data_IF_671789727561
#
_entry.id   IF_671789727561
#
_cell.length_a   1.000
_cell.length_b   1.000
_cell.length_c   1.000
_cell.angle_alpha   90.00
_cell.angle_beta   90.00
_cell.angle_gamma   90.00
#
_symmetry.space_group_name_H-M   'P 1'
#
loop_
_entity.id
_entity.type
_entity.pdbx_description
1 polymer ?
#
# COMPACT_ATOMS: atom_id res chain seq x y z
N UNK A 1 57.11 72.45 3.53
CA UNK A 1 55.34 72.73 3.08
C UNK A 1 55.17 71.22 2.94
N UNK A 2 54.47 70.93 3.76
CA UNK A 2 53.55 69.95 4.41
C UNK A 2 52.22 69.86 4.74
N UNK A 3 51.37 69.33 3.78
CA UNK A 3 49.87 69.88 3.96
C UNK A 3 49.43 68.77 5.38
N UNK A 4 48.99 69.34 6.53
CA UNK A 4 48.52 68.63 8.22
C UNK A 4 46.87 68.32 6.94
N UNK A 5 46.03 67.45 6.78
CA UNK A 5 45.01 66.86 6.81
C UNK A 5 44.38 66.88 8.09
N UNK A 6 43.79 67.60 8.04
CA UNK A 6 42.65 67.80 9.24
C UNK A 6 41.74 66.58 8.91
N UNK A 7 41.59 65.59 9.67
CA UNK A 7 40.37 64.39 9.73
C UNK A 7 39.47 65.27 10.81
N UNK A 8 38.26 65.52 9.64
CA UNK A 8 37.00 65.54 10.36
C UNK A 8 36.60 64.46 11.50
N UNK A 9 36.09 65.23 12.58
CA UNK A 9 35.69 63.79 13.33
C UNK A 9 33.85 63.65 13.03
N UNK A 10 33.58 62.69 12.35
CA UNK A 10 32.25 62.17 12.16
C UNK A 10 31.80 62.03 13.36
N UNK A 11 30.62 63.32 14.19
CA UNK A 11 29.59 62.86 14.69
C UNK A 11 28.91 61.47 14.96
N UNK A 12 29.34 60.52 15.36
CA UNK A 12 28.39 59.04 15.16
C UNK A 12 27.17 59.63 16.38
N UNK A 13 26.44 59.72 15.00
CA UNK A 13 24.64 59.71 16.01
C UNK A 13 24.66 58.41 16.03
N UNK A 14 23.41 57.87 16.78
CA UNK A 14 23.28 57.07 18.53
C UNK A 14 22.26 56.09 17.44
N UNK A 15 22.20 56.31 15.87
CA UNK A 15 21.51 55.83 15.24
C UNK A 15 21.68 53.87 14.93
N UNK A 16 23.15 53.67 15.12
CA UNK A 16 24.00 52.43 14.89
C UNK A 16 23.34 50.95 15.89
N UNK A 17 23.01 51.56 17.34
CA UNK A 17 22.16 50.57 18.55
C UNK A 17 20.83 50.37 17.71
N UNK A 18 20.12 51.44 17.25
CA UNK A 18 18.87 51.51 16.62
C UNK A 18 18.95 50.59 15.38
N UNK A 19 19.79 50.34 14.05
CA UNK A 19 19.77 48.94 13.01
C UNK A 19 20.41 47.86 13.78
N UNK A 20 21.23 48.20 14.79
CA UNK A 20 21.52 46.25 15.03
C UNK A 20 20.21 46.10 15.93
N UNK A 21 19.29 46.47 16.83
CA UNK A 21 18.53 46.34 17.01
C UNK A 21 17.41 45.79 15.90
N UNK A 22 17.00 46.25 15.22
CA UNK A 22 16.24 45.92 13.89
C UNK A 22 16.48 44.74 13.11
N UNK A 23 18.27 44.78 13.33
CA UNK A 23 18.63 43.43 12.39
C UNK A 23 18.75 42.35 13.26
N UNK A 24 18.60 42.13 14.67
CA UNK A 24 18.57 41.41 15.53
C UNK A 24 17.15 40.73 15.41
N UNK A 25 16.14 41.32 15.21
CA UNK A 25 14.47 41.43 15.41
C UNK A 25 14.44 40.72 13.94
N UNK A 26 15.03 40.97 12.80
CA UNK A 26 14.70 40.54 11.95
C UNK A 26 15.34 38.82 11.49
N UNK A 27 16.69 38.51 12.18
CA UNK A 27 16.68 37.56 12.43
C UNK A 27 16.28 36.60 12.90
N UNK A 28 16.03 37.10 13.90
CA UNK A 28 15.01 36.57 15.03
C UNK A 28 13.88 36.05 14.65
N UNK A 29 13.47 36.64 13.38
CA UNK A 29 11.97 36.19 12.79
C UNK A 29 12.09 34.98 11.59
N UNK A 30 13.40 35.28 10.91
CA UNK A 30 14.25 34.26 9.90
C UNK A 30 14.14 33.21 10.44
N UNK A 31 14.49 32.85 11.82
CA UNK A 31 14.90 31.97 12.52
C UNK A 31 13.97 30.70 12.98
N UNK A 32 13.04 31.84 13.78
CA UNK A 32 11.57 31.11 13.89
C UNK A 32 10.80 30.72 12.81
N UNK A 33 11.01 31.26 12.13
CA UNK A 33 10.46 30.68 10.58
C UNK A 33 10.79 29.55 10.30
N UNK A 34 12.44 29.55 10.11
CA UNK A 34 12.78 28.26 9.88
C UNK A 34 12.66 26.63 10.58
N UNK A 35 12.75 26.98 12.11
CA UNK A 35 12.51 25.95 13.03
C UNK A 35 11.07 25.21 12.59
N UNK A 36 9.81 26.33 12.37
CA UNK A 36 8.52 26.00 11.84
C UNK A 36 8.63 24.93 10.17
N UNK A 37 9.63 25.53 9.11
CA UNK A 37 9.57 24.91 8.22
C UNK A 37 10.16 23.62 8.76
N UNK A 38 10.91 23.24 9.50
CA UNK A 38 11.93 21.60 9.63
C UNK A 38 10.93 21.27 10.59
N UNK A 39 10.36 21.55 11.41
CA UNK A 39 8.96 20.54 12.05
C UNK A 39 7.76 20.49 11.24
N UNK A 40 7.82 20.91 10.30
CA UNK A 40 6.71 20.73 8.97
C UNK A 40 7.46 19.48 8.18
N UNK A 41 8.78 20.04 7.69
CA UNK A 41 9.53 18.79 6.69
C UNK A 41 9.47 17.54 7.34
N UNK A 42 9.76 17.24 9.21
CA UNK A 42 9.96 16.20 9.44
C UNK A 42 8.90 15.54 9.90
N UNK A 43 7.79 16.44 9.78
CA UNK A 43 6.54 15.60 10.14
C UNK A 43 5.52 14.56 8.79
N UNK A 44 5.90 15.61 7.78
CA UNK A 44 5.92 15.15 6.66
C UNK A 44 6.64 13.85 6.00
N UNK A 45 8.08 13.71 6.32
CA UNK A 45 8.92 13.22 5.75
C UNK A 45 8.55 11.63 6.88
N UNK A 46 8.04 11.37 8.08
CA UNK A 46 7.88 10.67 8.96
C UNK A 46 6.97 9.92 8.32
N UNK A 47 5.57 10.70 7.78
CA UNK A 47 4.28 10.26 7.39
C UNK A 47 5.06 9.34 6.07
N UNK A 48 5.51 9.72 5.39
CA UNK A 48 5.66 9.57 3.82
C UNK A 48 6.46 8.11 4.03
N UNK A 49 7.50 7.98 4.97
CA UNK A 49 8.51 6.92 5.58
C UNK A 49 8.06 6.03 6.14
N UNK A 50 6.66 5.92 6.79
CA UNK A 50 5.47 5.07 7.00
C UNK A 50 4.69 4.51 5.92
N UNK A 51 4.59 5.47 5.12
CA UNK A 51 4.11 4.63 4.12
C UNK A 51 4.67 4.15 2.79
N UNK A 52 5.80 4.26 2.58
CA UNK A 52 7.09 3.90 2.55
C UNK A 52 7.58 2.70 3.34
N UNK A 53 7.32 2.29 3.92
CA UNK A 53 7.71 0.82 4.40
C UNK A 53 6.42 0.08 4.46
N UNK A 54 4.93 0.88 4.80
CA UNK A 54 3.94 0.01 4.69
C UNK A 54 3.59 -0.67 3.05
N UNK A 55 4.14 0.10 2.26
CA UNK A 55 4.76 -0.75 1.04
C UNK A 55 5.40 -1.25 0.29
N UNK A 56 6.41 -1.47 1.11
CA UNK A 56 7.47 -2.40 1.48
C UNK A 56 7.39 -3.59 2.24
N UNK A 57 6.46 -3.67 2.94
CA UNK A 57 6.21 -4.58 4.07
C UNK A 57 4.92 -5.16 3.05
N UNK A 58 4.25 -5.03 2.20
CA UNK A 58 2.85 -5.47 1.32
C UNK A 58 3.77 -6.79 0.65
N UNK A 59 4.94 -6.84 0.10
CA UNK A 59 5.64 -7.86 -0.14
C UNK A 59 5.61 -9.42 -0.27
N UNK A 60 6.35 -8.96 1.36
CA UNK A 60 5.28 -10.12 2.24
C UNK A 60 4.28 -11.18 2.14
N UNK A 61 3.19 -9.68 2.25
CA UNK A 61 1.79 -10.14 1.79
C UNK A 61 1.83 -10.80 0.52
N UNK A 62 2.18 -10.43 -0.85
CA UNK A 62 2.04 -11.11 -2.00
C UNK A 62 2.67 -11.94 -2.01
N UNK A 63 4.21 -12.46 -1.22
CA UNK A 63 5.04 -14.17 -1.27
C UNK A 63 4.06 -14.59 -0.48
N UNK A 64 3.37 -14.85 0.68
CA UNK A 64 2.35 -15.58 1.38
C UNK A 64 1.34 -16.01 0.86
N UNK A 65 0.64 -14.59 0.15
CA UNK A 65 -0.35 -15.46 -0.78
C UNK A 65 -0.29 -15.78 -1.88
N UNK A 66 0.86 -15.81 -2.54
CA UNK A 66 1.31 -16.65 -3.68
C UNK A 66 1.92 -18.20 -3.17
N UNK A 67 2.46 -18.51 -1.88
CA UNK A 67 2.67 -19.71 -1.80
C UNK A 67 1.32 -20.46 -1.11
N UNK A 68 -0.02 -20.07 -0.32
CA UNK A 68 -0.78 -20.33 0.06
C UNK A 68 -1.67 -20.36 -1.37
N UNK A 69 -2.04 -19.61 -2.37
CA UNK A 69 -2.31 -19.88 -3.85
C UNK A 69 -2.03 -21.51 -4.35
N UNK A 70 -0.59 -21.82 -4.30
CA UNK A 70 -0.01 -23.13 -4.53
C UNK A 70 -0.81 -24.27 -3.27
N UNK A 71 -0.32 -24.00 -2.81
CA UNK A 71 -0.43 -24.90 -1.51
C UNK A 71 -1.70 -25.77 -1.42
N UNK A 72 -2.67 -24.50 -1.34
CA UNK A 72 -4.26 -25.03 -0.64
C UNK A 72 -5.05 -25.37 -1.75
N UNK A 73 -6.34 -25.53 -1.60
CA UNK A 73 -7.44 -25.76 -2.49
C UNK A 73 -8.25 -24.45 -3.15
N UNK A 74 -8.42 -24.69 -4.51
CA UNK A 74 -8.80 -23.80 -5.40
C UNK A 74 -10.73 -23.47 -5.22
N UNK A 75 -11.03 -24.23 -4.89
CA UNK A 75 -12.90 -24.76 -4.98
C UNK A 75 -13.51 -24.10 -4.12
N UNK A 76 -12.73 -24.46 -2.66
CA UNK A 76 -13.48 -24.17 -1.43
C UNK A 76 -12.82 -22.71 -0.84
N UNK A 77 -13.33 -21.48 -0.14
CA UNK A 77 -12.53 -20.77 0.99
C UNK A 77 -11.83 -21.37 2.02
N UNK A 78 -11.00 -20.73 2.27
CA UNK A 78 -10.06 -20.90 3.42
C UNK A 78 -9.73 -19.74 4.31
N UNK A 79 -8.98 -19.82 5.30
CA UNK A 79 -8.36 -19.19 5.98
C UNK A 79 -6.97 -19.41 6.49
N UNK A 80 -6.42 -18.20 6.70
CA UNK A 80 -4.90 -18.34 7.22
C UNK A 80 -4.59 -18.10 8.80
N UNK A 81 -4.05 -18.98 9.70
CA UNK A 81 -4.17 -19.04 11.38
C UNK A 81 -3.23 -18.08 11.91
N UNK A 82 -3.70 -16.54 11.57
CA UNK A 82 -2.70 -15.52 12.02
C UNK A 82 -3.60 -14.96 12.99
N UNK A 83 -2.69 -13.63 13.90
CA UNK A 83 -4.04 -13.26 14.67
C UNK A 83 -3.82 -11.85 13.96
N UNK A 84 -4.70 -11.18 14.06
CA UNK A 84 -4.11 -9.43 13.86
C UNK A 84 -4.83 -8.72 15.76
N UNK A 85 -4.10 -9.11 16.65
CA UNK A 85 -4.40 -8.80 17.84
C UNK A 85 -5.63 -8.49 17.83
N UNK A 86 -6.24 -9.89 17.40
CA UNK A 86 -7.53 -10.29 18.06
C UNK A 86 -7.71 -11.09 19.32
N UNK A 87 -7.51 -10.26 20.42
CA UNK A 87 -8.34 -10.44 21.77
C UNK A 87 -9.06 -12.01 21.64
N UNK A 88 -8.40 -12.83 21.23
CA UNK A 88 -8.96 -14.16 21.07
C UNK A 88 -9.70 -15.04 20.30
N UNK A 89 -10.59 -13.89 19.36
CA UNK A 89 -11.34 -13.79 18.05
C UNK A 89 -10.60 -14.45 16.61
N UNK A 90 -10.97 -15.54 16.50
CA UNK A 90 -10.30 -16.44 15.71
C UNK A 90 -10.63 -14.86 13.82
N UNK A 91 -10.24 -14.83 13.00
CA UNK A 91 -10.32 -14.22 11.85
C UNK A 91 -11.67 -14.64 11.23
N UNK A 92 -13.19 -14.00 11.02
CA UNK A 92 -14.19 -14.27 10.73
C UNK A 92 -14.39 -14.13 9.33
N UNK A 93 -13.13 -13.13 8.61
CA UNK A 93 -13.13 -13.13 7.03
C UNK A 93 -12.17 -14.41 6.48
N UNK A 94 -12.49 -14.94 5.30
CA UNK A 94 -11.45 -15.81 4.64
C UNK A 94 -10.80 -15.01 3.80
N UNK A 95 -9.43 -15.68 3.53
CA UNK A 95 -8.18 -14.98 2.89
C UNK A 95 -8.40 -15.32 1.30
N UNK A 96 -9.23 -16.11 1.45
CA UNK A 96 -9.44 -17.08 -0.32
C UNK A 96 -11.18 -16.90 -0.35
N UNK A 97 -11.46 -16.35 -1.78
CA UNK A 97 -12.87 -16.62 -2.12
C UNK A 97 -12.51 -17.10 -3.75
N UNK A 98 -13.37 -18.05 -4.33
CA UNK A 98 -13.29 -19.04 -5.12
C UNK A 98 -14.12 -18.27 -6.43
N UNK A 99 -15.16 -17.47 -5.96
CA UNK A 99 -15.29 -16.43 -6.91
C UNK A 99 -14.95 -15.23 -6.75
N UNK A 100 -15.36 -14.17 -7.47
CA UNK A 100 -14.53 -12.77 -7.70
C UNK A 100 -15.94 -11.65 -6.55
N UNK A 101 -14.82 -11.11 -6.36
CA UNK A 101 -15.88 -10.23 -5.36
C UNK A 101 -16.78 -8.89 -6.27
N UNK A 102 -18.18 -9.20 -5.74
CA UNK A 102 -18.60 -8.79 -6.98
C UNK A 102 -18.65 -7.26 -7.73
N UNK A 103 -18.30 -6.67 -8.62
CA UNK A 103 -18.48 -5.90 -8.93
C UNK A 103 -19.29 -5.44 -9.93
N UNK A 104 -20.48 -5.07 -8.78
CA UNK A 104 -21.73 -4.41 -9.03
C UNK A 104 -21.27 -2.87 -8.90
N UNK A 105 -20.20 -2.49 -8.64
CA UNK A 105 -19.25 -1.35 -8.28
C UNK A 105 -18.09 -1.43 -8.84
N UNK A 106 -17.59 -0.70 -9.91
CA UNK A 106 -15.94 -0.44 -10.15
C UNK A 106 -15.27 0.23 -9.00
N UNK A 107 -16.22 0.19 -7.73
CA UNK A 107 -15.59 0.38 -6.64
C UNK A 107 -16.02 -0.40 -5.38
N UNK A 108 -15.08 -0.91 -4.79
CA UNK A 108 -15.98 -1.64 -3.61
C UNK A 108 -15.64 -0.74 -2.34
N UNK A 109 -16.69 -1.13 -1.36
CA UNK A 109 -16.70 -0.31 -0.48
C UNK A 109 -16.04 -1.82 1.17
N UNK A 110 -15.15 -1.21 1.62
CA UNK A 110 -13.99 -1.85 2.58
C UNK A 110 -14.22 -1.60 4.11
N UNK A 111 -14.84 -2.42 4.82
CA UNK A 111 -14.71 -1.66 6.51
C UNK A 111 -13.28 -1.81 6.69
N UNK A 112 -13.33 -0.57 7.42
CA UNK A 112 -11.70 -0.37 8.09
C UNK A 112 -11.90 0.46 9.72
N UNK A 113 -11.78 0.30 10.56
CA UNK A 113 -11.98 0.65 12.02
C UNK A 113 -13.40 0.88 12.02
N UNK A 114 -14.33 -0.44 11.58
CA UNK A 114 -15.64 -0.12 11.85
C UNK A 114 -16.71 0.82 11.08
N UNK A 115 -15.49 1.64 9.68
CA UNK A 115 -16.20 2.37 9.01
C UNK A 115 -16.07 2.06 7.64
N UNK A 116 -17.18 2.18 6.78
CA UNK A 116 -16.97 2.03 5.13
C UNK A 116 -16.37 3.03 4.42
N UNK A 117 -15.56 2.84 3.32
CA UNK A 117 -14.98 3.46 2.66
C UNK A 117 -15.14 2.98 0.76
N UNK A 118 -15.00 4.07 0.42
CA UNK A 118 -15.14 3.92 -1.62
C UNK A 118 -13.76 3.77 -1.83
N UNK A 119 -13.67 2.64 -2.08
CA UNK A 119 -11.81 2.61 -2.81
C UNK A 119 -12.12 1.78 -3.79
N UNK A 120 -11.87 2.15 -5.19
CA UNK A 120 -11.87 1.85 -6.41
C UNK A 120 -11.07 0.16 -6.42
N UNK A 121 -10.97 -0.81 -6.54
CA UNK A 121 -10.27 -2.08 -6.89
C UNK A 121 -10.52 -2.80 -5.50
N UNK A 122 -10.68 -2.40 -4.34
CA UNK A 122 -10.53 -2.98 -2.52
C UNK A 122 -11.77 -3.66 -2.60
N UNK A 123 -11.77 -5.04 -2.20
CA UNK A 123 -13.05 -5.43 -2.24
C UNK A 123 -13.66 -5.02 -0.59
N UNK A 124 -14.97 -5.26 -0.60
CA UNK A 124 -15.84 -5.23 0.08
C UNK A 124 -16.11 -6.63 0.51
N UNK A 125 -15.24 -5.90 2.06
CA UNK A 125 -14.97 -6.90 3.22
C UNK A 125 -14.24 -6.15 4.42
N UNK A 126 -14.91 -6.38 5.60
CA UNK A 126 -14.50 -6.01 6.70
C UNK A 126 -12.64 -6.57 7.29
N UNK A 127 -11.91 -5.53 6.47
CA UNK A 127 -10.33 -5.70 6.89
C UNK A 127 -9.89 -6.14 7.73
N UNK A 128 -10.98 -5.68 8.86
CA UNK A 128 -10.11 -5.31 10.43
C UNK A 128 -10.59 -7.18 11.11
N UNK A 129 -11.70 -7.95 10.44
CA UNK A 129 -11.22 -9.25 10.70
C UNK A 129 -10.97 -10.15 9.60
N UNK A 130 -9.90 -9.67 8.93
CA UNK A 130 -9.45 -10.51 8.35
C UNK A 130 -7.63 -11.03 8.89
N UNK A 131 -7.58 -12.24 8.29
CA UNK A 131 -6.45 -12.95 9.25
C UNK A 131 -5.23 -12.00 9.08
N UNK A 132 -4.09 -11.30 9.50
CA UNK A 132 -2.97 -10.98 9.46
C UNK A 132 -1.57 -12.36 9.22
N UNK A 133 -0.70 -11.74 8.09
CA UNK A 133 -0.09 -13.00 8.50
C UNK A 133 0.95 -13.49 9.56
N UNK A 134 1.81 -13.77 9.63
CA UNK A 134 2.81 -13.80 10.47
C UNK A 134 3.96 -14.65 10.14
N UNK A 135 5.05 -13.54 10.10
CA UNK A 135 6.66 -13.83 9.35
C UNK A 135 7.47 -12.46 10.15
N UNK A 136 8.59 -13.16 10.63
CA UNK A 136 9.15 -12.80 11.33
C UNK A 136 10.53 -11.29 10.68
N UNK A 137 10.17 -11.51 9.23
CA UNK A 137 10.70 -10.38 8.35
C UNK A 137 9.91 -8.29 7.99
N UNK A 138 8.52 -9.05 8.68
CA UNK A 138 7.46 -7.72 8.99
C UNK A 138 8.40 -7.30 9.80
N UNK A 139 8.39 -5.50 9.52
CA UNK A 139 9.09 -5.05 10.71
C UNK A 139 7.92 -4.74 12.05
N UNK A 140 8.39 -4.48 13.23
CA UNK A 140 7.50 -4.81 14.18
C UNK A 140 6.99 -2.95 13.51
N UNK A 141 5.14 -3.24 14.75
CA UNK A 141 4.18 -2.57 14.43
C UNK A 141 3.83 -2.09 12.76
N UNK A 142 3.72 -3.35 12.06
CA UNK A 142 3.18 -3.27 10.69
C UNK A 142 2.30 -4.15 10.62
N UNK A 143 1.51 -4.46 10.38
CA UNK A 143 0.46 -5.83 9.56
C UNK A 143 0.01 -6.13 8.71
N UNK A 144 0.43 -7.00 8.17
CA UNK A 144 0.22 -7.40 6.55
C UNK A 144 -1.30 -8.19 6.50
N UNK A 145 -2.34 -7.80 5.89
CA UNK A 145 -3.07 -8.83 5.63
C UNK A 145 -3.59 -9.12 4.59
N UNK A 146 -4.02 -10.20 3.46
CA UNK A 146 -3.73 -10.29 2.32
C UNK A 146 -5.66 -11.03 2.13
N UNK A 147 -6.35 -10.76 1.10
CA UNK A 147 -7.28 -11.23 0.36
C UNK A 147 -7.24 -11.74 -1.00
N UNK A 148 -7.54 -13.05 -1.64
CA UNK A 148 -7.42 -13.41 -2.84
C UNK A 148 -8.89 -13.90 -3.25
N UNK A 149 -9.53 -13.23 -4.44
CA UNK A 149 -10.39 -13.57 -4.91
C UNK A 149 -9.52 -14.44 -6.53
N UNK A 150 -11.13 -15.35 -6.86
CA UNK A 150 -9.91 -15.54 -8.26
C UNK A 150 -11.16 -14.96 -9.11
N UNK A 151 -10.91 -14.54 -9.93
CA UNK A 151 -11.48 -13.52 -11.25
C UNK A 151 -12.76 -14.59 -11.71
N UNK A 152 -13.66 -15.43 -11.20
CA UNK A 152 -14.63 -16.04 -11.72
C UNK A 152 -15.86 -15.78 -11.48
N UNK A 153 -16.68 -16.13 -12.02
CA UNK A 153 -18.54 -15.69 -11.81
C UNK A 153 -18.91 -16.98 -11.67
N UNK A 154 -20.42 -16.81 -11.15
CA UNK A 154 -21.18 -17.91 -10.69
C UNK A 154 -21.22 -18.68 -9.57
N UNK A 155 -21.73 -19.73 -9.39
CA UNK A 155 -22.17 -20.37 -7.80
C UNK A 155 -21.62 -22.08 -7.92
N UNK A 156 -20.75 -21.92 -7.06
CA UNK A 156 -19.58 -23.28 -6.64
C UNK A 156 -20.65 -24.63 -6.79
N UNK A 157 -19.82 -25.44 -7.18
CA UNK A 157 -18.37 -25.41 -7.89
C UNK A 157 -19.04 -24.69 -9.17
N UNK A 158 -17.77 -24.12 -10.00
CA UNK A 158 -17.91 -23.29 -10.97
C UNK A 158 -17.67 -24.14 -12.18
N UNK A 159 -18.64 -24.92 -13.09
CA UNK A 159 -18.84 -25.63 -13.77
C UNK A 159 -17.88 -25.23 -15.20
N UNK A 160 -18.23 -24.44 -15.79
CA UNK A 160 -17.50 -23.82 -17.12
C UNK A 160 -16.63 -22.48 -16.35
N UNK A 161 -15.04 -23.31 -16.52
CA UNK A 161 -14.13 -22.36 -15.99
C UNK A 161 -14.13 -21.30 -16.95
N UNK A 162 -13.92 -21.86 -18.33
CA UNK A 162 -13.45 -20.87 -19.66
C UNK A 162 -14.42 -19.84 -19.58
N UNK A 163 -15.74 -20.27 -19.54
CA UNK A 163 -16.67 -19.02 -19.48
C UNK A 163 -16.83 -18.50 -18.27
N UNK A 164 -16.85 -18.69 -17.52
CA UNK A 164 -17.19 -18.04 -16.14
C UNK A 164 -16.25 -17.31 -15.56
N UNK A 165 -14.58 -17.31 -16.20
CA UNK A 165 -13.26 -17.05 -15.23
C UNK A 165 -12.76 -16.41 -16.30
N UNK A 166 -12.23 -14.97 -15.86
CA UNK A 166 -10.91 -14.29 -16.47
C UNK A 166 -9.50 -15.56 -16.70
N UNK A 167 -9.61 -15.87 -17.65
CA UNK A 167 -8.43 -16.99 -18.14
C UNK A 167 -7.32 -16.66 -19.70
N UNK A 168 -6.03 -16.79 -19.54
CA UNK A 168 -5.47 -16.59 -20.68
C UNK A 168 -5.53 -17.96 -21.43
N UNK A 169 -6.29 -18.03 -23.00
CA UNK A 169 -6.24 -18.80 -23.28
C UNK A 169 -5.15 -18.70 -24.50
N UNK A 170 -4.01 -19.99 -24.39
CA UNK A 170 -2.81 -20.17 -24.96
C UNK A 170 -3.02 -20.04 -26.68
N UNK A 171 -2.74 -19.33 -27.71
CA UNK A 171 -2.80 -19.27 -28.99
C UNK A 171 -2.10 -21.23 -29.30
N UNK A 172 -3.59 -21.46 -29.40
CA UNK A 172 -2.97 -22.66 -30.09
C UNK A 172 -2.34 -22.72 -31.93
N UNK A 173 -0.96 -22.98 -31.71
CA UNK A 173 -0.29 -23.40 -32.74
C UNK A 173 0.10 -24.57 -33.19
N UNK A 174 0.41 -25.03 -34.60
CA UNK A 174 0.25 -26.10 -35.35
C UNK A 174 0.34 -26.30 -36.69
N UNK A 175 0.58 -27.48 -37.11
CA UNK A 175 0.49 -27.77 -38.58
C UNK A 175 -0.55 -27.51 -39.23
N UNK A 176 -0.65 -27.39 -40.43
CA UNK A 176 -1.96 -27.19 -41.08
C UNK A 176 -2.14 -28.62 -41.74
N UNK A 177 -1.02 -29.53 -41.78
CA UNK A 177 -1.18 -31.07 -42.04
C UNK A 177 -1.54 -31.73 -41.60
N UNK A 178 -3.08 -32.37 -42.16
CA UNK A 178 -3.58 -33.37 -41.93
C UNK A 178 -3.12 -34.43 -40.93
N UNK A 179 -3.47 -34.74 -39.23
CA UNK A 179 -2.73 -35.51 -38.51
C UNK A 179 -1.77 -34.86 -37.64
N UNK A 180 -1.27 -33.67 -37.58
CA UNK A 180 -0.24 -33.05 -36.81
C UNK A 180 -0.53 -33.26 -35.81
N UNK A 181 0.20 -32.37 -34.70
CA UNK A 181 0.23 -32.18 -33.38
C UNK A 181 -0.04 -31.29 -33.19
N UNK A 182 -0.87 -30.50 -32.12
CA UNK A 182 -1.06 -29.12 -32.11
C UNK A 182 -0.45 -29.05 -30.79
N UNK A 183 0.00 -28.00 -30.58
CA UNK A 183 0.54 -27.28 -29.36
C UNK A 183 -0.84 -26.59 -28.70
N UNK A 184 -1.50 -27.35 -28.12
CA UNK A 184 -2.39 -27.03 -26.83
C UNK A 184 -1.95 -26.91 -25.65
N UNK A 185 -1.34 -25.02 -25.00
CA UNK A 185 -1.40 -24.80 -23.44
C UNK A 185 -2.16 -25.12 -22.79
N UNK A 186 -1.98 -25.17 -21.84
CA UNK A 186 -2.91 -24.76 -20.47
C UNK A 186 -3.50 -23.58 -20.02
N UNK A 187 -5.07 -23.70 -20.06
CA UNK A 187 -5.43 -21.82 -19.75
C UNK A 187 -5.16 -22.04 -18.40
N UNK A 188 -4.71 -21.06 -18.14
CA UNK A 188 -4.24 -20.38 -16.33
C UNK A 188 -5.41 -19.21 -16.65
N UNK A 189 -6.20 -19.44 -15.15
CA UNK A 189 -6.90 -18.51 -14.75
C UNK A 189 -6.30 -17.65 -13.52
N UNK A 190 -7.25 -16.52 -13.77
CA UNK A 190 -6.61 -15.22 -13.05
C UNK A 190 -7.03 -15.09 -11.68
N UNK A 191 -6.12 -14.62 -10.68
CA UNK A 191 -6.95 -14.61 -9.36
C UNK A 191 -6.46 -13.29 -8.89
N UNK A 192 -6.79 -12.23 -8.28
CA UNK A 192 -6.75 -10.95 -7.76
C UNK A 192 -6.22 -11.21 -6.27
N UNK A 193 -5.15 -10.68 -6.00
CA UNK A 193 -4.50 -10.50 -4.55
C UNK A 193 -4.89 -8.89 -4.51
N UNK A 194 -5.21 -8.34 -3.00
CA UNK A 194 -5.34 -7.46 -2.65
C UNK A 194 -4.45 -7.53 -1.00
N UNK A 195 -3.44 -7.20 -0.83
CA UNK A 195 -3.06 -6.64 0.51
C UNK A 195 -3.28 -5.28 0.82
N UNK A 196 -3.24 -5.40 2.51
CA UNK A 196 -3.46 -4.60 3.25
C UNK A 196 -2.07 -4.19 3.79
N UNK A 197 -1.64 -2.98 4.24
CA UNK A 197 -0.53 -3.07 5.05
C UNK A 197 -1.24 -2.05 6.14
N UNK A 198 -1.58 -2.15 7.86
CA UNK A 198 -1.48 -0.86 8.39
C UNK A 198 0.46 -0.95 9.48
N UNK A 199 0.48 0.32 9.09
CA UNK A 199 1.71 0.90 10.19
C UNK A 199 1.58 1.69 11.05
N UNK A 200 2.73 1.91 11.99
CA UNK A 200 2.83 3.35 12.74
C UNK A 200 2.03 4.38 12.50
N UNK A 201 1.27 5.40 13.47
CA UNK A 201 0.73 6.52 12.95
C UNK A 201 -0.53 6.45 11.72
N UNK A 202 -1.23 5.06 11.84
CA UNK A 202 -2.14 5.05 11.01
C UNK A 202 -1.86 4.86 9.59
N UNK A 203 -0.95 4.66 9.43
CA UNK A 203 -0.09 4.41 8.11
C UNK A 203 -0.52 3.36 7.17
N UNK A 204 -1.92 3.37 6.06
CA UNK A 204 -2.13 2.33 5.24
C UNK A 204 -1.98 2.28 4.20
N UNK A 205 -1.58 0.69 3.40
CA UNK A 205 -1.53 0.76 2.07
C UNK A 205 -2.04 -0.24 1.54
N UNK A 206 -2.85 -0.30 0.55
CA UNK A 206 -3.21 -1.23 -0.65
C UNK A 206 -2.92 -1.59 -1.33
N UNK A 207 -2.33 -2.18 -1.45
CA UNK A 207 -1.75 -3.25 -3.08
C UNK A 207 -2.31 -4.07 -3.54
N UNK A 208 -2.51 -4.03 -5.08
CA UNK A 208 -3.46 -5.02 -5.72
C UNK A 208 -2.43 -5.79 -6.88
N UNK A 209 -1.77 -7.32 -6.62
CA UNK A 209 -1.25 -7.76 -7.96
C UNK A 209 -2.71 -8.70 -8.24
N UNK A 210 -2.60 -8.72 -9.76
CA UNK A 210 -3.00 -10.41 -10.78
C UNK A 210 -2.30 -11.37 -10.70
N UNK A 211 -2.50 -12.61 -10.14
CA UNK A 211 -1.53 -13.91 -10.03
C UNK A 211 -2.19 -14.49 -11.41
N UNK A 212 -1.10 -15.65 -11.50
CA UNK A 212 -1.71 -17.01 -12.14
C UNK A 212 -1.53 -17.79 -11.41
N UNK A 213 -2.50 -19.20 -12.34
CA UNK A 213 -2.09 -20.48 -11.08
C UNK A 213 -0.86 -21.41 -12.32
#
# INVERSE_FOLDING_TARGET
MEPRVMHGERRQRGAALFMALIMLVAMSIAAVSLVRSVDTTVTIAGNLAFQQAALQASDFGVEAAAHDLDTKPRESQWKVGGTCRLTSAEPTVSNYFPTMFATASTMGSPTIGGRSYTIPGVPTLDWDKVACIEDSRIPDGYRVQYVIDRLCTGTLPIANRAESCVSDNPEEGGSRRAGSPRITGASSIRYRLTVRVTGPNNAQSFVQVVLRD
#
